data_IF_943560709171
#
_entry.id   IF_943560709171
#
_cell.length_a   1.000
_cell.length_b   1.000
_cell.length_c   1.000
_cell.angle_alpha   90.00
_cell.angle_beta   90.00
_cell.angle_gamma   90.00
#
_symmetry.space_group_name_H-M   'P 1'
#
loop_
_entity.id
_entity.type
_entity.pdbx_description
1 polymer ?
#
# COMPACT_ATOMS: atom_id res chain seq x y z
N UNK A 1 4.37 -9.89 -2.74
CA UNK A 1 5.61 -9.38 -1.93
C UNK A 1 5.31 -9.15 -0.73
N UNK A 2 5.76 -9.89 0.51
CA UNK A 2 5.56 -8.88 2.01
C UNK A 2 6.71 -9.52 2.57
N UNK A 3 7.27 -8.38 3.80
CA UNK A 3 8.40 -9.16 4.83
C UNK A 3 7.72 -10.35 5.94
N UNK A 4 6.49 -10.53 5.56
CA UNK A 4 5.80 -11.24 6.47
C UNK A 4 5.41 -12.31 6.31
N UNK A 5 6.21 -13.50 6.62
CA UNK A 5 6.36 -15.08 6.48
C UNK A 5 5.03 -15.27 6.33
N UNK A 6 4.12 -14.86 7.38
CA UNK A 6 2.12 -15.10 7.77
C UNK A 6 1.85 -14.42 6.38
N UNK A 7 1.57 -13.26 6.24
CA UNK A 7 0.85 -12.74 4.90
C UNK A 7 1.18 -13.04 3.81
N UNK A 8 2.58 -14.03 3.16
CA UNK A 8 3.22 -14.08 2.47
C UNK A 8 2.57 -15.28 1.82
N UNK A 9 2.66 -16.45 3.32
CA UNK A 9 1.93 -17.43 3.10
C UNK A 9 0.30 -17.61 2.76
N UNK A 10 -0.08 -16.24 3.53
CA UNK A 10 -1.86 -15.87 3.20
C UNK A 10 -1.80 -16.10 1.80
N UNK A 11 -1.25 -14.71 1.27
CA UNK A 11 -1.12 -14.19 -0.18
C UNK A 11 -1.19 -15.42 -1.02
N UNK A 12 -0.15 -16.48 -1.04
CA UNK A 12 0.32 -17.65 -1.83
C UNK A 12 -1.34 -18.64 -1.68
N UNK A 13 -2.32 -18.46 -0.71
CA UNK A 13 -3.43 -18.96 -1.13
C UNK A 13 -4.31 -18.50 -1.91
N UNK A 14 -4.23 -17.35 -1.85
CA UNK A 14 -5.51 -16.65 -2.32
C UNK A 14 -6.02 -16.60 -3.76
N UNK A 15 -5.17 -17.27 -3.99
CA UNK A 15 -5.83 -17.36 -5.86
C UNK A 15 -4.46 -18.61 -6.60
N UNK A 16 -5.17 -19.39 -7.42
CA UNK A 16 -4.57 -20.35 -7.98
C UNK A 16 -3.09 -20.14 -8.52
N UNK A 17 -3.26 -19.31 -9.59
CA UNK A 17 -1.98 -17.94 -10.49
C UNK A 17 -1.63 -16.96 -9.37
N UNK A 18 -1.54 -17.25 -8.12
CA UNK A 18 -0.52 -15.80 -7.16
C UNK A 18 0.63 -16.78 -6.52
N UNK A 19 1.69 -16.53 -7.51
CA UNK A 19 3.09 -16.38 -6.27
C UNK A 19 3.11 -15.97 -5.17
N UNK A 20 3.59 -15.81 -3.73
CA UNK A 20 4.02 -15.10 -2.71
C UNK A 20 5.80 -14.77 -2.60
N UNK A 21 6.46 -14.03 -1.93
CA UNK A 21 8.03 -13.99 -2.06
C UNK A 21 7.59 -13.38 -0.76
N UNK A 22 8.71 -13.71 0.41
CA UNK A 22 8.95 -13.15 1.39
C UNK A 22 10.17 -12.01 0.96
N UNK A 23 10.29 -10.98 0.74
CA UNK A 23 11.45 -9.82 0.59
C UNK A 23 10.97 -8.65 0.82
N UNK A 24 12.01 -7.93 1.36
CA UNK A 24 11.81 -6.45 1.24
C UNK A 24 12.02 -5.41 0.50
N UNK A 25 10.78 -5.02 0.15
CA UNK A 25 10.66 -3.68 -0.86
C UNK A 25 11.89 -2.86 -1.14
N UNK A 26 12.49 -2.68 0.07
CA UNK A 26 12.95 -1.46 0.21
C UNK A 26 14.72 -2.23 -0.17
N UNK A 27 15.00 -3.58 -0.43
CA UNK A 27 15.90 -3.74 -1.16
C UNK A 27 15.54 -4.57 -2.75
N UNK A 28 16.72 -5.53 -3.04
CA UNK A 28 16.42 -5.80 -4.91
C UNK A 28 15.26 -6.69 -4.42
N UNK A 29 14.28 -6.28 -6.11
CA UNK A 29 12.68 -7.33 -5.92
C UNK A 29 13.49 -8.28 -6.40
N UNK A 30 13.32 -9.61 -6.43
CA UNK A 30 13.93 -10.94 -6.77
C UNK A 30 12.75 -10.92 -8.01
N UNK A 31 12.85 -10.46 -8.96
CA UNK A 31 11.85 -10.23 -10.23
C UNK A 31 13.35 -9.63 -11.16
N UNK A 32 13.32 -10.08 -12.30
CA UNK A 32 14.24 -9.89 -13.71
C UNK A 32 14.03 -8.79 -14.37
N UNK A 33 14.58 -7.71 -14.39
CA UNK A 33 14.51 -6.18 -15.25
C UNK A 33 13.22 -6.84 -16.20
N UNK A 34 12.61 -5.65 -16.23
CA UNK A 34 11.71 -5.39 -17.66
C UNK A 34 10.37 -6.65 -18.06
N UNK A 35 10.22 -7.28 -16.78
CA UNK A 35 9.31 -8.28 -16.94
C UNK A 35 7.73 -8.37 -16.43
N UNK A 36 7.98 -7.11 -16.07
CA UNK A 36 6.36 -7.18 -15.28
C UNK A 36 5.58 -5.98 -16.14
N UNK A 37 4.57 -6.39 -16.51
CA UNK A 37 3.25 -5.78 -17.26
C UNK A 37 2.83 -4.14 -16.57
N UNK A 38 2.66 -4.73 -14.77
CA UNK A 38 2.47 -3.66 -13.66
C UNK A 38 3.15 -4.27 -12.50
N UNK A 39 2.93 -2.85 -11.83
CA UNK A 39 3.35 -3.27 -10.05
C UNK A 39 2.13 -2.37 -9.76
N UNK A 40 1.41 -3.04 -8.16
CA UNK A 40 0.42 -2.22 -7.76
C UNK A 40 1.45 -2.24 -5.97
N UNK A 41 1.69 -1.12 -5.77
CA UNK A 41 2.08 -0.80 -4.53
C UNK A 41 1.19 -0.06 -3.72
N UNK A 42 0.19 -0.98 -2.42
CA UNK A 42 -0.27 -0.24 -1.50
C UNK A 42 -0.04 -0.53 -0.16
N UNK A 43 0.10 0.93 0.35
CA UNK A 43 0.49 0.92 1.42
C UNK A 43 1.76 0.46 2.05
N UNK A 44 2.68 0.35 0.95
CA UNK A 44 4.02 -0.30 1.24
C UNK A 44 5.21 0.81 0.53
N UNK A 45 6.64 0.44 1.31
CA UNK A 45 7.66 1.43 0.79
C UNK A 45 7.73 1.53 -0.78
N UNK A 46 8.23 2.66 -1.48
CA UNK A 46 8.10 3.12 -2.96
C UNK A 46 9.60 3.23 -3.28
N UNK A 47 9.97 1.73 -3.65
CA UNK A 47 11.13 1.50 -4.25
C UNK A 47 11.65 2.21 -5.75
N UNK A 48 11.20 3.48 -5.81
CA UNK A 48 10.55 3.68 -7.45
C UNK A 48 12.00 3.00 -8.45
N UNK A 49 12.76 2.92 -7.85
CA UNK A 49 14.26 2.37 -8.89
C UNK A 49 14.14 1.37 -9.25
N UNK A 50 13.90 0.45 -8.33
CA UNK A 50 13.18 -1.17 -8.56
C UNK A 50 12.09 -1.49 -9.38
N UNK A 51 11.33 -0.49 -8.95
CA UNK A 51 9.79 -0.46 -9.94
C UNK A 51 9.91 -0.54 -11.13
N UNK A 52 10.93 0.69 -11.59
CA UNK A 52 11.17 1.22 -12.88
C UNK A 52 12.22 -0.01 -13.88
N UNK A 53 12.75 -0.92 -12.93
CA UNK A 53 13.52 -1.87 -13.39
C UNK A 53 12.84 -3.06 -13.75
N UNK A 54 12.03 -3.67 -12.62
CA UNK A 54 11.08 -4.42 -13.18
C UNK A 54 10.25 -4.49 -13.77
N UNK A 55 9.48 -3.31 -14.63
CA UNK A 55 8.11 -3.05 -15.31
C UNK A 55 9.32 -2.99 -16.77
N UNK A 56 8.64 -3.71 -17.86
CA UNK A 56 8.44 -3.32 -18.85
C UNK A 56 8.29 -2.37 -19.28
N UNK A 57 8.68 -1.79 -20.95
CA UNK A 57 8.85 -0.81 -21.87
C UNK A 57 7.16 -0.15 -21.20
N UNK A 58 6.49 0.99 -21.52
CA UNK A 58 5.29 1.09 -21.22
C UNK A 58 4.60 0.88 -19.98
N UNK A 59 5.07 -0.64 -19.19
CA UNK A 59 4.61 -1.04 -17.77
C UNK A 59 3.93 0.04 -17.21
N UNK A 60 2.81 -0.40 -16.21
CA UNK A 60 1.76 0.62 -15.18
C UNK A 60 2.23 0.39 -13.80
N UNK A 61 2.78 1.85 -13.02
CA UNK A 61 2.81 1.50 -11.63
C UNK A 61 1.68 2.21 -11.07
N UNK A 62 0.84 1.44 -10.14
CA UNK A 62 -0.38 1.49 -9.39
C UNK A 62 0.05 2.14 -8.38
N UNK A 63 0.22 2.85 -7.46
CA UNK A 63 0.71 3.40 -6.11
C UNK A 63 -0.73 4.01 -5.58
N UNK A 64 -1.16 3.20 -4.52
CA UNK A 64 -2.26 3.82 -3.30
C UNK A 64 -1.87 4.25 -2.03
N UNK A 65 -2.45 5.46 -1.85
CA UNK A 65 -1.45 6.29 -0.41
C UNK A 65 -2.99 6.59 0.54
N UNK A 66 -2.85 6.54 1.71
CA UNK A 66 -3.67 6.79 2.59
C UNK A 66 -3.88 8.38 2.67
N UNK A 67 -5.08 9.03 2.56
CA UNK A 67 -5.31 10.31 2.82
C UNK A 67 -5.45 10.86 4.30
N UNK A 68 -5.45 12.04 4.52
CA UNK A 68 -5.74 12.58 5.96
C UNK A 68 -6.69 12.07 6.75
N UNK A 69 -7.74 11.81 5.80
CA UNK A 69 -9.26 11.24 6.61
C UNK A 69 -9.26 9.55 6.64
N UNK A 70 -8.27 8.97 6.24
CA UNK A 70 -8.30 7.20 5.99
C UNK A 70 -8.48 6.96 7.87
N UNK A 71 -8.56 6.38 8.20
CA UNK A 71 -9.27 5.71 9.27
C UNK A 71 -8.77 6.41 10.55
N UNK A 72 -9.43 8.19 10.45
CA UNK A 72 -9.74 9.01 11.20
C UNK A 72 -10.02 8.85 12.58
N UNK A 73 -11.70 8.40 12.65
CA UNK A 73 -12.12 8.24 13.64
C UNK A 73 -11.68 7.32 14.63
N UNK A 74 -11.01 5.87 14.09
CA UNK A 74 -10.07 4.85 14.36
C UNK A 74 -8.86 5.31 15.03
N UNK A 75 -8.19 6.46 14.77
CA UNK A 75 -7.13 6.79 14.84
C UNK A 75 -7.29 7.67 16.13
N UNK A 76 -8.30 8.77 16.17
CA UNK A 76 -8.60 9.33 17.36
C UNK A 76 -8.80 8.89 18.60
N UNK A 77 -10.00 7.73 17.91
CA UNK A 77 -10.09 7.20 19.64
C UNK A 77 -8.91 5.97 19.62
N UNK A 78 -8.22 5.66 19.33
CA UNK A 78 -7.17 4.66 19.52
C UNK A 78 -5.77 5.30 19.88
N UNK A 79 -5.53 6.08 19.44
CA UNK A 79 -4.50 6.96 19.46
C UNK A 79 -3.39 6.97 18.42
N UNK A 80 -3.98 6.07 17.59
CA UNK A 80 -3.08 5.86 16.39
C UNK A 80 -2.60 6.63 15.66
N UNK A 81 -1.03 6.78 15.27
CA UNK A 81 -0.01 7.51 14.47
C UNK A 81 -0.91 7.94 13.37
N UNK A 82 -0.40 9.83 13.14
CA UNK A 82 -1.06 10.02 11.78
C UNK A 82 -0.40 10.11 10.68
N UNK A 83 -1.25 10.26 9.83
CA UNK A 83 -0.88 10.06 8.08
C UNK A 83 0.13 11.48 7.88
N UNK A 84 1.44 11.44 7.48
CA UNK A 84 2.11 12.29 7.01
C UNK A 84 1.67 13.17 5.61
N UNK A 85 1.63 14.11 5.78
CA UNK A 85 0.67 14.99 5.14
C UNK A 85 1.61 15.16 3.53
N UNK A 86 2.94 15.33 3.20
CA UNK A 86 3.16 15.26 2.11
C UNK A 86 3.62 13.95 1.33
N UNK A 87 2.95 13.22 1.36
CA UNK A 87 2.92 11.35 0.81
C UNK A 87 3.20 11.62 -0.68
N UNK A 88 2.09 12.75 -1.30
CA UNK A 88 1.77 12.63 -2.61
C UNK A 88 3.17 13.74 -3.12
N UNK A 89 3.53 15.19 -2.51
CA UNK A 89 4.44 15.70 -3.16
C UNK A 89 6.15 14.92 -3.29
N UNK A 90 5.93 14.13 -1.75
CA UNK A 90 6.95 12.78 -2.25
C UNK A 90 6.93 12.00 -3.09
N UNK A 91 5.83 10.96 -3.39
CA UNK A 91 5.88 10.19 -4.65
C UNK A 91 5.76 10.90 -5.87
N UNK A 92 5.25 12.37 -5.96
CA UNK A 92 5.68 13.09 -7.23
C UNK A 92 7.10 13.28 -7.57
N UNK A 93 8.11 13.93 -6.80
CA UNK A 93 9.21 14.06 -6.89
C UNK A 93 10.66 12.83 -7.02
N UNK A 94 10.07 11.32 -6.49
CA UNK A 94 10.69 10.24 -6.47
C UNK A 94 10.28 9.35 -7.75
N UNK A 95 9.20 9.61 -8.52
CA UNK A 95 8.84 9.60 -9.70
C UNK A 95 9.31 10.30 -11.39
N UNK A 96 10.21 11.07 -10.67
CA UNK A 96 10.86 12.00 -11.83
C UNK A 96 12.07 11.72 -12.32
N UNK A 97 12.30 11.29 -13.72
CA UNK A 97 12.82 10.86 -14.89
C UNK A 97 12.81 9.07 -14.49
N UNK A 98 12.02 8.66 -14.19
CA UNK A 98 11.73 7.14 -14.29
C UNK A 98 10.19 7.29 -14.62
N UNK A 99 9.12 7.54 -13.97
CA UNK A 99 7.90 7.47 -14.89
C UNK A 99 7.27 8.52 -14.96
N UNK A 100 6.30 8.59 -16.01
CA UNK A 100 5.24 9.63 -16.42
C UNK A 100 4.16 9.04 -15.59
N UNK A 101 3.02 10.91 -15.17
CA UNK A 101 2.28 10.52 -14.00
C UNK A 101 0.72 10.84 -15.56
N UNK A 102 -0.11 9.54 -15.16
CA UNK A 102 -0.90 9.62 -16.43
C UNK A 102 -2.63 9.30 -15.64
N UNK A 103 -2.65 9.54 -14.76
CA UNK A 103 -3.68 9.62 -13.48
C UNK A 103 -3.64 9.84 -11.66
N UNK A 104 -4.71 10.15 -11.60
CA UNK A 104 -5.24 10.23 -10.26
C UNK A 104 -6.59 10.34 -9.64
N UNK A 105 -7.03 8.98 -9.00
CA UNK A 105 -8.44 8.92 -8.79
C UNK A 105 -8.02 9.10 -6.78
N UNK A 106 -9.49 9.40 -6.56
CA UNK A 106 -9.71 9.21 -5.08
C UNK A 106 -10.89 8.20 -4.48
N UNK A 107 -10.58 7.46 -3.75
CA UNK A 107 -11.71 6.43 -3.45
C UNK A 107 -11.88 6.95 -1.33
N UNK A 108 -13.23 7.26 -1.71
CA UNK A 108 -13.43 7.53 -0.20
C UNK A 108 -14.96 6.96 -0.05
N UNK A 109 -15.30 6.33 1.11
CA UNK A 109 -16.18 5.73 1.60
C UNK A 109 -16.27 5.34 3.12
N UNK A 110 -17.69 4.84 3.55
CA UNK A 110 -17.60 4.45 5.01
C UNK A 110 -18.40 3.40 4.69
N UNK A 111 -18.19 2.19 5.77
CA UNK A 111 -18.62 1.30 6.22
C UNK A 111 -18.54 0.64 7.66
N UNK A 112 -20.09 -0.08 7.92
CA UNK A 112 -19.79 -0.44 9.21
C UNK A 112 -18.71 -2.02 9.16
N UNK A 113 -17.77 -1.85 10.18
CA UNK A 113 -16.77 -2.93 10.47
C UNK A 113 -17.30 -3.64 11.61
N UNK A 114 -17.29 -5.06 12.21
CA UNK A 114 -17.31 -5.55 13.14
C UNK A 114 -15.79 -5.61 14.11
N UNK A 115 -16.09 -5.76 15.42
CA UNK A 115 -14.55 -5.66 16.30
C UNK A 115 -13.89 -6.46 15.96
N UNK A 116 -13.58 -7.56 15.30
CA UNK A 116 -13.00 -8.65 14.83
C UNK A 116 -12.23 -7.60 13.61
N UNK A 117 -13.01 -7.55 12.90
CA UNK A 117 -12.48 -6.60 11.56
C UNK A 117 -11.82 -5.22 11.98
N UNK A 118 -12.28 -4.23 12.75
CA UNK A 118 -11.51 -3.28 13.54
C UNK A 118 -10.01 -3.80 14.34
N UNK A 119 -10.31 -4.50 14.93
CA UNK A 119 -8.74 -4.93 15.49
C UNK A 119 -8.02 -5.60 14.79
N UNK A 120 -7.96 -6.09 13.03
CA UNK A 120 -7.57 -6.57 12.78
C UNK A 120 -6.71 -5.51 11.49
N UNK A 121 -7.48 -4.17 11.38
CA UNK A 121 -7.51 -2.84 10.76
C UNK A 121 -5.80 -2.30 12.07
N UNK A 122 -6.37 -2.26 13.10
CA UNK A 122 -5.42 -1.51 14.05
C UNK A 122 -4.17 -2.80 14.06
N UNK A 123 -3.81 -3.79 13.84
CA UNK A 123 -3.01 -4.55 13.78
C UNK A 123 -2.41 -4.56 12.61
N UNK A 124 -2.97 -4.13 11.69
CA UNK A 124 -1.87 -4.16 9.98
C UNK A 124 -1.41 -3.02 10.06
N UNK A 125 -1.43 -1.87 11.10
CA UNK A 125 -0.97 -0.79 11.17
C UNK A 125 -0.14 -0.30 11.68
N UNK A 126 1.01 0.46 11.91
CA UNK A 126 2.89 0.93 12.02
C UNK A 126 2.68 0.41 13.75
N UNK A 127 1.18 0.87 14.30
CA UNK A 127 0.97 0.93 15.58
C UNK A 127 0.28 -0.75 16.03
N UNK A 128 1.12 -2.02 15.65
CA UNK A 128 0.63 -2.95 16.04
C UNK A 128 1.80 -3.38 17.02
N UNK A 129 3.05 -2.49 16.73
CA UNK A 129 3.84 -2.68 17.82
C UNK A 129 3.64 -2.65 19.31
N UNK A 130 2.53 -1.48 19.69
CA UNK A 130 2.29 -0.91 20.89
C UNK A 130 1.17 -1.99 21.45
N UNK A 131 0.92 -2.94 20.85
CA UNK A 131 -0.27 -3.85 21.01
C UNK A 131 -1.91 -3.81 20.35
N UNK A 132 -2.39 -4.34 20.01
CA UNK A 132 -3.86 -3.95 20.08
C UNK A 132 -5.02 -4.06 21.39
N UNK A 133 -5.37 -2.81 21.41
CA UNK A 133 -6.41 -3.13 22.60
C UNK A 133 -7.44 -4.12 22.95
N UNK A 134 -7.42 -4.25 24.09
CA UNK A 134 -8.39 -5.34 24.04
C UNK A 134 -10.28 -5.08 24.35
N UNK A 135 -10.58 -3.97 24.17
CA UNK A 135 -11.69 -3.81 24.39
C UNK A 135 -12.32 -2.58 22.80
N UNK A 136 -11.75 -3.41 21.75
CA UNK A 136 -12.32 -2.68 20.85
C UNK A 136 -13.89 -3.66 19.98
N UNK A 137 -14.42 -2.21 19.77
CA UNK A 137 -16.31 -2.20 19.54
C UNK A 137 -16.10 -2.26 18.03
N UNK A 138 -17.66 -2.57 17.82
CA UNK A 138 -17.98 -2.20 16.44
C UNK A 138 -17.85 -1.01 15.80
N UNK A 139 -17.26 -0.58 14.39
CA UNK A 139 -17.17 0.87 14.58
C UNK A 139 -17.44 1.30 12.57
N UNK A 140 -18.17 2.11 12.51
CA UNK A 140 -17.88 3.09 11.06
C UNK A 140 -16.44 3.32 11.05
N UNK A 141 -16.13 2.68 10.07
CA UNK A 141 -14.52 3.21 9.38
C UNK A 141 -14.98 4.03 8.25
N UNK A 142 -13.79 5.05 8.31
CA UNK A 142 -13.55 6.11 7.15
C UNK A 142 -12.49 4.84 5.38
N UNK A 143 -12.95 5.01 4.78
CA UNK A 143 -11.61 4.50 3.71
C UNK A 143 -11.57 5.54 3.15
N UNK A 144 -10.47 6.44 3.05
CA UNK A 144 -10.11 7.33 2.11
C UNK A 144 -8.58 7.03 1.28
N UNK A 145 -8.52 7.16 0.30
CA UNK A 145 -7.16 6.86 -0.65
C UNK A 145 -7.06 7.50 -1.70
N UNK A 146 -6.07 7.99 -2.10
CA UNK A 146 -5.28 8.34 -3.08
C UNK A 146 -4.99 7.25 -3.98
N UNK A 147 -5.33 6.79 -5.06
CA UNK A 147 -4.96 5.98 -6.56
C UNK A 147 -3.49 6.88 -7.31
N UNK A 148 -2.97 6.83 -7.19
CA UNK A 148 -1.85 7.36 -8.54
C UNK A 148 -1.06 6.57 -9.79
N UNK A 149 -1.45 6.60 -11.05
CA UNK A 149 -1.00 6.35 -11.47
C UNK A 149 0.03 6.64 -12.67
N UNK A 150 1.00 5.76 -12.97
CA UNK A 150 2.34 5.84 -13.77
C UNK A 150 2.59 5.20 -14.78
N UNK A 151 3.08 5.48 -15.85
CA UNK A 151 3.55 4.61 -16.87
C UNK A 151 5.16 4.31 -16.69
N UNK A 152 5.89 3.62 -17.29
CA UNK A 152 7.02 3.83 -17.46
C UNK A 152 7.30 4.33 -18.89
N UNK A 153 8.13 4.99 -19.57
CA UNK A 153 8.51 5.42 -20.58
C UNK A 153 8.86 4.17 -21.83
N UNK A 154 8.84 4.38 -22.64
CA UNK A 154 9.50 3.31 -23.56
C UNK A 154 10.67 3.04 -23.98
N UNK A 155 12.21 3.93 -23.30
CA UNK A 155 13.06 3.92 -23.74
C UNK A 155 13.62 2.58 -23.80
#
# INVERSE_FOLDING_TARGET
>A
LDVSVAAAKRAARAHPRAASVVADAWGTLPVRSGRLAAVLCVFAPRNMGEFARVLAANGLLVVVTPTASHLDGLRERHGLLGIEQDKDARLARSAVGLFEHIGRSQVDYRAGAAAAVVRDLIAMGPNAFHGVPDDVEDADVHVSVTISLFRKPSS
#
